data_IF_464174903210
#
_entry.id   IF_464174903210
#
_cell.length_a   1.000
_cell.length_b   1.000
_cell.length_c   1.000
_cell.angle_alpha   90.00
_cell.angle_beta   90.00
_cell.angle_gamma   90.00
#
_symmetry.space_group_name_H-M   'P 1'
#
loop_
_entity.id
_entity.type
_entity.pdbx_description
1 polymer ?
#
# COMPACT_ATOMS: atom_id res chain seq x y z
N UNK A 1 2.36 19.39 -9.98
CA UNK A 1 2.27 19.28 -10.96
C UNK A 1 2.46 20.17 -12.03
N UNK A 2 2.42 19.73 -13.13
CA UNK A 2 3.18 20.65 -14.50
C UNK A 2 2.12 20.44 -15.42
N UNK A 3 1.86 20.90 -16.21
CA UNK A 3 0.50 20.84 -17.81
C UNK A 3 0.23 22.40 -17.79
N UNK A 4 -0.42 22.19 -18.57
CA UNK A 4 -1.95 23.04 -19.15
C UNK A 4 -3.08 22.73 -18.33
N UNK A 5 -3.65 23.28 -17.43
CA UNK A 5 -5.20 23.56 -16.63
C UNK A 5 -6.12 22.61 -17.58
N UNK A 6 -6.32 22.53 -19.10
CA UNK A 6 -6.98 22.15 -19.93
C UNK A 6 -6.80 20.60 -20.31
N UNK A 7 -6.24 20.33 -19.79
CA UNK A 7 -6.10 18.68 -19.87
C UNK A 7 -6.31 17.79 -18.36
N UNK A 8 -6.82 18.76 -17.39
CA UNK A 8 -6.77 17.98 -15.85
C UNK A 8 -8.30 17.87 -15.72
N UNK A 9 -9.31 17.66 -17.28
CA UNK A 9 -10.85 17.45 -17.33
C UNK A 9 -10.93 16.39 -16.09
N UNK A 10 -10.56 15.08 -15.89
CA UNK A 10 -10.81 14.30 -14.72
C UNK A 10 -10.32 14.84 -12.98
N UNK A 11 -8.99 15.51 -13.07
CA UNK A 11 -9.35 16.30 -11.76
C UNK A 11 -10.45 16.89 -11.60
N UNK A 12 -10.81 17.65 -12.57
CA UNK A 12 -11.94 19.02 -11.99
C UNK A 12 -13.32 18.02 -11.85
N UNK A 13 -13.27 16.97 -12.37
CA UNK A 13 -14.54 16.34 -12.30
C UNK A 13 -14.06 15.59 -10.62
N UNK A 14 -13.25 14.72 -10.05
CA UNK A 14 -12.85 14.60 -9.01
C UNK A 14 -13.15 16.00 -8.15
N UNK A 15 -12.40 17.01 -8.05
CA UNK A 15 -12.61 17.75 -7.56
C UNK A 15 -13.92 18.26 -7.42
N UNK A 16 -14.50 18.52 -8.50
CA UNK A 16 -16.10 18.81 -8.37
C UNK A 16 -17.03 18.06 -7.51
N UNK A 17 -16.75 16.93 -7.90
CA UNK A 17 -17.23 15.83 -6.94
C UNK A 17 -16.75 15.58 -5.24
N UNK A 18 -15.72 16.14 -5.15
CA UNK A 18 -15.48 16.12 -3.36
C UNK A 18 -16.05 17.58 -2.95
N UNK A 19 -15.79 18.94 -3.71
CA UNK A 19 -16.53 19.84 -3.54
C UNK A 19 -18.12 20.38 -2.82
N UNK A 20 -18.76 19.19 -4.09
CA UNK A 20 -19.90 18.66 -3.89
C UNK A 20 -20.38 17.80 -3.26
N UNK A 21 -19.56 17.17 -2.65
CA UNK A 21 -20.18 15.99 -1.12
C UNK A 21 -19.75 16.67 -0.20
N UNK A 22 -19.23 17.95 -0.24
CA UNK A 22 -19.01 18.57 1.08
C UNK A 22 -20.32 19.69 1.59
N UNK A 23 -20.94 19.66 2.31
CA UNK A 23 -21.62 20.62 2.70
C UNK A 23 -21.04 22.39 3.10
N UNK A 24 -20.14 22.84 2.93
CA UNK A 24 -19.49 23.78 3.78
C UNK A 24 -19.07 24.17 2.43
N UNK A 25 -18.36 23.81 0.89
CA UNK A 25 -18.25 23.86 0.06
C UNK A 25 -18.98 24.08 -1.38
N UNK A 26 -20.29 22.74 -0.88
CA UNK A 26 -21.22 22.90 -1.95
C UNK A 26 -21.85 24.54 -1.95
N UNK A 27 -21.68 25.47 -0.98
CA UNK A 27 -22.26 26.48 -1.05
C UNK A 27 -21.36 27.96 -1.73
N UNK A 28 -19.90 27.68 -2.23
CA UNK A 28 -18.78 28.18 -2.67
C UNK A 28 -19.19 27.98 -4.28
N UNK A 29 -19.05 29.20 -4.75
CA UNK A 29 -19.05 29.12 -6.62
C UNK A 29 -18.05 28.55 -7.33
N UNK A 30 -18.09 27.53 -7.61
CA UNK A 30 -16.12 26.75 -8.48
C UNK A 30 -16.22 27.20 -9.55
N UNK A 31 -15.48 28.83 -9.25
CA UNK A 31 -15.13 30.14 -10.15
C UNK A 31 -13.14 29.69 -9.81
N UNK A 32 -12.67 30.42 -10.75
CA UNK A 32 -11.01 30.76 -10.45
C UNK A 32 -10.29 31.05 -9.40
N UNK A 33 -11.48 32.08 -8.80
CA UNK A 33 -11.24 33.04 -7.63
C UNK A 33 -10.73 32.50 -6.79
N UNK A 34 -11.73 31.21 -6.05
CA UNK A 34 -12.51 30.40 -4.94
C UNK A 34 -11.89 29.40 -5.41
N UNK A 35 -11.34 28.48 -6.06
CA UNK A 35 -10.50 27.28 -6.35
C UNK A 35 -9.37 27.47 -5.49
N UNK A 36 -8.30 28.52 -5.20
CA UNK A 36 -7.79 28.12 -3.80
C UNK A 36 -8.09 27.73 -2.37
N UNK A 37 -9.10 29.23 -2.16
CA UNK A 37 -9.91 29.13 -0.94
C UNK A 37 -11.03 27.55 -0.97
N UNK A 38 -11.06 26.97 -2.00
CA UNK A 38 -11.97 25.71 -1.61
C UNK A 38 -10.49 24.40 -2.19
N UNK A 39 -9.41 24.79 -2.41
CA UNK A 39 -8.52 23.54 -2.14
C UNK A 39 -7.80 23.53 -0.49
N UNK A 40 -7.74 24.90 -0.09
CA UNK A 40 -7.37 24.89 1.49
C UNK A 40 -8.01 24.06 1.89
N UNK A 41 -9.53 24.65 2.20
CA UNK A 41 -10.48 24.09 2.80
C UNK A 41 -10.57 22.28 2.65
N UNK A 42 -10.33 21.84 1.57
CA UNK A 42 -10.21 20.11 0.99
C UNK A 42 -9.26 19.91 2.00
N UNK A 43 -8.19 20.89 1.64
CA UNK A 43 -6.71 20.17 2.34
C UNK A 43 -7.14 19.86 4.41
N UNK A 44 -7.37 21.42 4.11
CA UNK A 44 -7.44 21.38 6.43
C UNK A 44 -8.21 20.68 6.76
N UNK A 45 -9.62 19.75 5.88
CA UNK A 45 -10.29 18.90 6.02
C UNK A 45 -9.86 17.54 5.75
N UNK A 46 -9.21 17.43 4.50
CA UNK A 46 -8.66 15.74 4.93
C UNK A 46 -7.62 15.54 4.40
N UNK A 47 -6.47 16.16 4.96
CA UNK A 47 -5.15 16.20 5.30
C UNK A 47 -4.81 16.48 6.29
N UNK A 48 -5.77 15.68 7.49
CA UNK A 48 -5.68 15.15 8.58
C UNK A 48 -4.40 13.99 8.42
N UNK A 49 -3.07 14.65 9.09
CA UNK A 49 -1.97 13.48 8.91
C UNK A 49 -2.55 12.45 9.62
N UNK A 50 -2.70 12.94 10.67
CA UNK A 50 -3.10 11.79 12.00
C UNK A 50 -3.76 10.87 11.48
N UNK A 51 -5.00 10.97 10.96
CA UNK A 51 -6.17 10.18 11.05
C UNK A 51 -6.02 9.12 9.30
N UNK A 52 -4.73 10.06 8.88
CA UNK A 52 -4.39 9.25 7.38
C UNK A 52 -3.39 7.90 8.12
N UNK A 53 -2.18 8.67 8.95
CA UNK A 53 -1.39 7.66 9.65
C UNK A 53 -2.79 6.38 9.84
N UNK A 54 -3.58 7.01 11.20
CA UNK A 54 -4.13 5.43 11.56
C UNK A 54 -4.92 5.05 10.50
N UNK A 55 -5.34 4.98 9.76
CA UNK A 55 -5.60 4.95 8.22
C UNK A 55 -4.86 3.89 7.65
N UNK A 56 -3.51 3.76 7.38
CA UNK A 56 -2.82 2.93 7.62
C UNK A 56 -2.21 2.37 7.87
N UNK A 57 -1.76 2.44 8.86
CA UNK A 57 -2.06 1.44 9.96
C UNK A 57 -2.95 0.70 10.46
N UNK A 58 -3.71 1.23 10.19
CA UNK A 58 -5.27 0.21 10.30
C UNK A 58 -5.16 -1.04 9.19
N UNK A 59 -4.65 -0.56 8.13
CA UNK A 59 -4.71 -0.89 6.97
C UNK A 59 -3.62 -2.32 6.96
N UNK A 60 -2.30 -1.71 7.33
CA UNK A 60 -1.14 -2.63 7.69
C UNK A 60 -1.46 -3.60 8.49
N UNK A 61 -2.04 -3.46 9.59
CA UNK A 61 -2.35 -4.11 10.86
C UNK A 61 -3.97 -5.15 10.74
N UNK A 62 -4.33 -4.77 9.66
CA UNK A 62 -5.33 -5.93 9.13
C UNK A 62 -4.81 -6.56 7.96
N UNK A 63 -3.82 -6.10 7.32
CA UNK A 63 -3.32 -7.66 6.34
C UNK A 63 -3.28 -9.20 7.07
N UNK A 64 -4.20 -9.76 6.49
CA UNK A 64 -4.89 -10.93 6.90
C UNK A 64 -3.67 -11.94 6.76
N UNK A 65 -3.26 -12.62 7.90
CA UNK A 65 -2.88 -14.13 8.10
C UNK A 65 -3.14 -14.78 6.34
N UNK A 66 -1.62 -15.58 6.02
CA UNK A 66 -1.90 -16.43 4.56
C UNK A 66 -2.53 -17.53 5.13
N UNK A 67 -3.77 -17.45 4.82
CA UNK A 67 -4.85 -18.77 5.10
C UNK A 67 -3.81 -20.23 3.92
N UNK A 68 -3.87 -19.59 2.94
CA UNK A 68 -3.41 -20.40 1.67
C UNK A 68 -1.92 -19.51 1.10
N UNK A 69 -0.85 -20.50 1.23
CA UNK A 69 0.40 -20.14 0.81
C UNK A 69 0.76 -19.91 -0.93
N UNK A 70 -0.47 -19.88 -1.39
CA UNK A 70 -0.02 -19.43 -3.19
C UNK A 70 0.42 -18.46 -3.37
N UNK A 71 0.94 -18.67 -4.85
CA UNK A 71 1.27 -17.31 -5.87
C UNK A 71 0.94 -16.23 -5.51
N UNK A 72 -0.34 -16.15 -6.08
CA UNK A 72 -1.63 -15.12 -6.24
C UNK A 72 -1.66 -14.52 -4.45
N UNK A 73 -1.74 -15.14 -3.78
CA UNK A 73 -1.84 -14.91 -1.97
C UNK A 73 -0.82 -13.85 -1.78
N UNK A 74 0.41 -14.51 -2.11
CA UNK A 74 1.57 -13.97 -1.29
C UNK A 74 1.75 -12.86 -2.60
N UNK A 75 1.11 -12.69 -3.62
CA UNK A 75 1.46 -11.48 -4.39
C UNK A 75 1.04 -10.15 -4.04
N UNK A 76 -0.61 -10.23 -4.18
CA UNK A 76 -1.40 -9.55 -3.28
C UNK A 76 -1.25 -9.09 -1.71
N UNK A 77 -0.38 -9.91 -1.15
CA UNK A 77 -0.02 -9.70 0.16
C UNK A 77 1.10 -8.77 -0.07
N UNK A 78 2.09 -9.03 -0.81
CA UNK A 78 3.49 -8.19 -1.29
C UNK A 78 2.65 -6.85 -1.64
N UNK A 79 1.75 -6.59 -2.50
CA UNK A 79 1.09 -5.24 -3.02
C UNK A 79 0.74 -4.22 -1.93
N UNK A 80 -0.75 -5.58 -0.69
CA UNK A 80 -0.93 -4.32 0.02
C UNK A 80 0.08 -4.01 0.75
N UNK A 81 1.25 -4.19 1.48
CA UNK A 81 2.15 -3.88 2.17
C UNK A 81 2.88 -3.07 1.58
N UNK A 82 3.35 -3.04 0.36
CA UNK A 82 3.83 -2.04 -0.21
C UNK A 82 2.97 -0.45 -0.48
N UNK A 83 1.90 -0.96 -0.67
CA UNK A 83 0.96 0.59 -0.80
C UNK A 83 0.76 1.27 0.11
N UNK A 84 0.50 0.02 1.58
CA UNK A 84 0.52 0.87 2.82
C UNK A 84 2.13 1.61 2.93
N UNK A 85 3.56 1.04 2.81
CA UNK A 85 4.68 1.53 2.91
C UNK A 85 4.88 2.74 2.32
N UNK A 86 4.41 2.71 1.06
CA UNK A 86 4.41 3.80 0.11
C UNK A 86 3.54 5.12 0.51
N UNK A 87 2.46 4.50 0.82
CA UNK A 87 1.59 5.55 1.42
C UNK A 87 1.91 6.70 2.74
N UNK A 88 2.78 5.90 3.51
CA UNK A 88 3.45 6.38 4.58
C UNK A 88 4.81 7.93 4.14
N UNK A 89 4.96 7.13 3.18
CA UNK A 89 6.78 7.79 2.03
C UNK A 89 6.08 9.07 1.99
N UNK A 90 4.40 8.62 1.25
CA UNK A 90 3.32 9.85 0.13
C UNK A 90 3.13 10.98 1.33
N UNK A 91 3.18 10.62 2.51
CA UNK A 91 2.57 11.48 3.81
C UNK A 91 3.87 12.15 4.58
N UNK A 92 5.34 11.88 4.09
CA UNK A 92 6.36 12.52 4.37
C UNK A 92 6.82 11.88 5.61
N UNK A 93 6.14 10.79 6.32
CA UNK A 93 6.49 10.25 7.31
C UNK A 93 6.79 8.63 7.30
N UNK A 94 8.00 8.84 6.58
CA UNK A 94 8.98 7.32 6.19
C UNK A 94 9.44 6.64 7.21
N UNK A 95 8.82 6.08 7.35
CA UNK A 95 9.20 4.53 8.77
C UNK A 95 9.64 3.15 8.18
N UNK A 96 9.60 3.17 7.05
CA UNK A 96 10.52 1.89 6.25
C UNK A 96 11.29 1.48 6.77
N UNK A 97 13.06 2.01 7.46
CA UNK A 97 14.07 1.17 8.36
C UNK A 97 13.48 1.46 9.55
N UNK A 98 12.53 1.72 10.06
CA UNK A 98 11.73 1.47 11.50
C UNK A 98 11.42 0.69 12.15
N UNK A 99 10.37 0.08 11.11
CA UNK A 99 9.01 -1.01 11.12
C UNK A 99 9.68 -2.16 9.92
N UNK A 100 10.34 -2.07 9.44
CA UNK A 100 11.06 -3.64 9.18
C UNK A 100 11.03 -4.83 10.14
N UNK A 101 11.17 -4.82 11.41
CA UNK A 101 10.96 -5.81 12.43
C UNK A 101 9.50 -6.08 12.92
N UNK A 102 9.01 -4.79 12.66
CA UNK A 102 7.29 -4.94 13.10
C UNK A 102 6.90 -5.43 11.90
N UNK A 103 6.94 -5.26 10.38
CA UNK A 103 6.43 -6.40 9.06
C UNK A 103 7.21 -7.84 9.08
N UNK A 104 8.58 -7.67 9.41
CA UNK A 104 8.44 -9.34 9.34
C UNK A 104 7.85 -10.13 10.35
N UNK A 105 8.03 -9.48 11.45
CA UNK A 105 7.51 -10.01 12.90
C UNK A 105 5.91 -10.46 12.34
N UNK A 106 4.76 -9.65 11.94
CA UNK A 106 3.50 -9.89 11.30
C UNK A 106 3.91 -10.69 10.22
N UNK A 107 4.46 -10.43 9.17
CA UNK A 107 4.25 -11.73 8.03
C UNK A 107 4.39 -12.83 8.01
N UNK A 108 5.78 -13.30 8.64
CA UNK A 108 6.28 -14.42 8.79
C UNK A 108 5.42 -15.32 10.00
N UNK A 109 4.68 -15.19 10.95
CA UNK A 109 3.72 -15.86 11.49
C UNK A 109 3.32 -16.98 11.03
N UNK A 110 3.10 -17.05 9.73
CA UNK A 110 2.13 -18.03 8.85
C UNK A 110 3.26 -18.83 8.42
N UNK A 111 4.30 -18.23 7.66
CA UNK A 111 5.49 -18.46 6.88
C UNK A 111 7.03 -18.63 7.83
N UNK A 112 6.58 -19.16 8.97
CA UNK A 112 7.51 -18.93 9.90
C UNK A 112 8.64 -19.89 9.76
N UNK A 113 8.41 -21.80 9.51
CA UNK A 113 8.94 -22.70 8.91
C UNK A 113 10.17 -22.25 7.77
N UNK A 114 9.30 -22.02 6.66
CA UNK A 114 10.23 -21.70 5.74
C UNK A 114 11.28 -20.52 5.36
N UNK A 115 10.33 -19.47 6.72
CA UNK A 115 11.76 -18.38 6.78
C UNK A 115 12.15 -18.38 7.19
N UNK A 116 12.57 -19.04 8.53
CA UNK A 116 13.59 -20.01 9.51
C UNK A 116 14.69 -20.19 8.40
N UNK A 117 14.39 -21.68 7.85
CA UNK A 117 15.35 -22.13 7.04
C UNK A 117 15.67 -21.40 5.96
N UNK A 118 15.40 -19.96 5.52
CA UNK A 118 16.25 -19.24 4.86
C UNK A 118 17.19 -18.24 5.34
N UNK A 119 16.93 -18.09 7.13
CA UNK A 119 17.71 -17.55 7.52
C UNK A 119 18.78 -17.70 7.69
N UNK A 120 18.56 -19.59 8.03
CA UNK A 120 19.93 -20.36 8.58
C UNK A 120 20.15 -20.06 10.02
N UNK A 121 22.04 -19.64 10.16
CA UNK A 121 22.64 -18.80 11.13
C UNK A 121 22.64 -17.21 11.40
N UNK A 122 21.86 -16.89 10.55
CA UNK A 122 22.07 -15.37 10.63
C UNK A 122 21.82 -15.37 12.19
N UNK A 123 22.63 -14.07 12.78
CA UNK A 123 22.07 -13.61 14.06
C UNK A 123 21.57 -11.93 14.11
N UNK A 124 21.73 -10.82 12.89
CA UNK A 124 21.16 -10.04 12.87
C UNK A 124 19.52 -9.94 12.36
N UNK A 125 18.84 -9.74 12.66
CA UNK A 125 17.66 -8.62 11.99
C UNK A 125 17.34 -8.83 11.04
N UNK A 126 16.44 -9.50 10.21
CA UNK A 126 16.23 -9.12 8.39
C UNK A 126 15.49 -8.03 8.80
N UNK A 127 15.39 -7.43 7.19
CA UNK A 127 15.17 -6.00 6.61
C UNK A 127 13.68 -6.68 6.23
N UNK A 128 12.55 -5.85 5.73
CA UNK A 128 12.03 -5.82 4.89
C UNK A 128 12.14 -6.62 3.38
N UNK A 129 13.01 -5.73 3.26
CA UNK A 129 13.73 -5.65 1.76
C UNK A 129 14.24 -7.69 1.78
N UNK A 130 14.56 -8.25 2.54
CA UNK A 130 15.47 -9.66 3.09
C UNK A 130 13.94 -10.46 2.85
N UNK A 131 12.74 -10.45 3.25
CA UNK A 131 11.66 -10.20 3.68
C UNK A 131 10.90 -10.61 1.82
N UNK A 132 10.68 -9.50 1.20
CA UNK A 132 9.80 -9.61 0.07
C UNK A 132 10.88 -9.99 -1.34
N UNK A 133 12.20 -10.45 -0.82
CA UNK A 133 13.07 -11.11 -1.54
C UNK A 133 12.62 -12.69 -1.54
N UNK A 134 12.64 -13.31 -0.59
CA UNK A 134 11.94 -14.25 0.21
C UNK A 134 10.67 -14.80 -0.40
N UNK A 135 9.60 -14.01 -0.27
CA UNK A 135 8.18 -13.98 -0.72
C UNK A 135 8.33 -13.98 -2.07
N UNK A 136 9.11 -12.97 -3.02
CA UNK A 136 9.01 -13.20 -4.72
C UNK A 136 9.73 -14.43 -4.56
N UNK A 137 10.43 -14.80 -4.34
CA UNK A 137 11.27 -16.39 -4.92
C UNK A 137 10.60 -17.47 -3.81
N UNK A 138 9.45 -17.95 -3.67
CA UNK A 138 8.17 -18.84 -2.79
C UNK A 138 7.07 -17.95 -4.07
N UNK A 139 6.85 -17.03 -4.63
CA UNK A 139 5.90 -16.79 -5.67
C UNK A 139 6.58 -17.46 -6.93
N UNK A 140 7.49 -17.34 -7.22
CA UNK A 140 8.21 -17.60 -8.46
C UNK A 140 8.16 -19.78 -8.70
N UNK A 141 8.48 -19.77 -7.19
CA UNK A 141 8.63 -21.32 -6.92
C UNK A 141 7.36 -21.89 -7.24
N UNK A 142 6.18 -21.29 -6.75
CA UNK A 142 4.69 -21.99 -6.79
C UNK A 142 4.71 -21.53 -8.24
N UNK A 143 4.93 -20.57 -8.88
CA UNK A 143 4.41 -20.57 -10.52
C UNK A 143 4.87 -21.67 -11.08
N UNK A 144 6.34 -21.85 -10.94
CA UNK A 144 6.67 -22.90 -11.39
C UNK A 144 6.44 -24.07 -10.99
N UNK A 145 6.21 -24.49 -9.97
CA UNK A 145 5.30 -25.80 -9.81
C UNK A 145 3.86 -25.92 -10.14
N UNK A 146 3.37 -25.35 -10.37
CA UNK A 146 2.35 -25.02 -10.72
C UNK A 146 2.44 -25.42 -12.66
N UNK A 147 3.13 -24.91 -13.45
CA UNK A 147 3.66 -25.34 -14.84
C UNK A 147 4.28 -26.50 -14.93
N UNK A 148 4.99 -27.24 -13.87
CA UNK A 148 5.34 -28.40 -13.43
C UNK A 148 4.61 -29.84 -13.46
N UNK A 149 3.39 -29.04 -13.05
CA UNK A 149 2.09 -30.15 -12.36
C UNK A 149 1.34 -30.22 -13.08
N UNK A 150 1.11 -29.22 -14.12
CA UNK A 150 0.11 -28.97 -15.55
C UNK A 150 0.94 -29.92 -17.12
N UNK A 151 1.64 -30.97 -16.89
CA UNK A 151 1.74 -31.93 -18.44
C UNK A 151 0.75 -32.41 -18.43
N UNK A 152 0.50 -32.41 -19.46
CA UNK A 152 0.00 -33.28 -20.10
C UNK A 152 -1.99 -33.82 -19.08
N UNK A 153 -3.31 -32.35 -19.47
CA UNK A 153 -4.25 -33.12 -20.20
C UNK A 153 -4.65 -32.91 -22.15
N UNK A 154 -4.20 -34.13 -22.16
CA UNK A 154 -3.92 -34.80 -23.39
C UNK A 154 -5.94 -35.45 -23.03
#
# INVERSE_FOLDING_TARGET
FSGDYAQWSHFRNLFTSMVMKDNVLSAIPIISENLKRSWEILITRYENKRILIDAQLSALFAIRKLKTAGASEIKRLLDDIKEALDAFDALKYSIKSRWDHIIVFMIVRDLLKEWEITLGARSTPSSFGNLEQFLIGRMYTLESLKRVIMPFKQ
#
